data_IF_461001932407
#
_entry.id   IF_461001932407
#
_cell.length_a   1.000
_cell.length_b   1.000
_cell.length_c   1.000
_cell.angle_alpha   90.00
_cell.angle_beta   90.00
_cell.angle_gamma   90.00
#
_symmetry.space_group_name_H-M   'P 1'
#
loop_
_entity.id
_entity.type
_entity.pdbx_description
1 polymer ?
#
# COMPACT_ATOMS: atom_id res chain seq x y z
N UNK A 1 -35.23 -5.41 53.05
CA UNK A 1 -34.19 -4.93 52.86
C UNK A 1 -32.89 -6.35 53.49
N UNK A 2 -33.60 -6.86 54.31
CA UNK A 2 -32.07 -7.86 54.84
C UNK A 2 -32.16 -8.88 53.54
N UNK A 3 -32.63 -9.14 52.42
CA UNK A 3 -32.47 -9.94 51.57
C UNK A 3 -31.31 -9.65 50.34
N UNK A 4 -31.57 -8.25 50.10
CA UNK A 4 -30.97 -7.57 49.15
C UNK A 4 -29.49 -7.09 49.53
N UNK A 5 -28.89 -7.00 50.86
CA UNK A 5 -27.47 -7.21 51.43
C UNK A 5 -27.04 -8.59 51.60
N UNK A 6 -27.94 -9.48 51.64
CA UNK A 6 -27.49 -10.73 51.93
C UNK A 6 -26.96 -11.15 50.02
N UNK A 7 -27.79 -10.65 49.34
CA UNK A 7 -27.31 -11.42 47.78
C UNK A 7 -26.24 -9.97 46.89
N UNK A 8 -26.46 -9.21 47.73
CA UNK A 8 -25.39 -7.89 47.28
C UNK A 8 -24.04 -8.80 47.85
N UNK A 9 -23.81 -9.25 49.11
CA UNK A 9 -22.70 -9.97 50.20
C UNK A 9 -22.22 -11.27 49.17
N UNK A 10 -23.40 -11.91 48.51
CA UNK A 10 -22.93 -13.73 47.97
C UNK A 10 -22.30 -13.17 46.67
N UNK A 11 -22.80 -12.11 46.27
CA UNK A 11 -22.15 -11.80 44.60
C UNK A 11 -20.44 -11.09 44.96
N UNK A 12 -20.49 -10.34 46.31
CA UNK A 12 -19.01 -9.74 46.53
C UNK A 12 -18.18 -10.82 46.51
N UNK A 13 -18.63 -12.22 47.67
CA UNK A 13 -17.78 -12.80 47.73
C UNK A 13 -17.77 -14.12 46.53
N UNK A 14 -18.45 -14.07 45.94
CA UNK A 14 -18.53 -15.08 44.76
C UNK A 14 -17.28 -14.43 43.30
N UNK A 15 -17.12 -13.16 43.65
CA UNK A 15 -16.67 -11.59 42.60
C UNK A 15 -15.29 -11.67 43.42
N UNK A 16 -14.73 -12.30 44.80
CA UNK A 16 -13.76 -12.10 45.34
C UNK A 16 -12.48 -13.45 45.54
N UNK A 17 -13.98 -14.54 45.49
CA UNK A 17 -13.78 -15.72 45.85
C UNK A 17 -13.52 -17.16 44.76
N UNK A 18 -13.76 -16.50 43.62
CA UNK A 18 -12.89 -17.39 42.19
C UNK A 18 -11.53 -17.19 42.25
N UNK A 19 -10.64 -17.93 42.79
CA UNK A 19 -9.30 -17.88 43.05
C UNK A 19 -8.77 -16.96 41.59
N UNK A 20 -8.29 -16.35 41.50
CA UNK A 20 -7.11 -15.77 40.67
C UNK A 20 -5.77 -16.78 40.78
N UNK A 21 -6.10 -17.92 41.16
CA UNK A 21 -5.18 -19.14 41.43
C UNK A 21 -5.62 -19.97 40.18
N UNK A 22 -5.28 -19.81 38.84
CA UNK A 22 -3.80 -20.99 38.90
C UNK A 22 -3.80 -20.50 37.69
N UNK A 23 -3.67 -18.94 37.14
CA UNK A 23 -2.41 -18.56 36.25
C UNK A 23 -1.20 -18.08 36.80
N UNK A 24 -0.60 -19.37 37.68
CA UNK A 24 0.36 -19.42 38.32
C UNK A 24 2.25 -19.21 37.64
N UNK A 25 1.88 -18.64 36.42
CA UNK A 25 3.38 -18.58 35.60
C UNK A 25 2.45 -17.64 34.29
N UNK A 26 1.37 -17.37 34.40
CA UNK A 26 0.86 -16.73 32.86
C UNK A 26 1.05 -15.14 32.76
N UNK A 27 1.80 -14.71 31.38
CA UNK A 27 1.45 -13.53 31.77
C UNK A 27 1.36 -12.89 30.82
N UNK A 28 1.03 -11.03 30.70
CA UNK A 28 0.33 -10.48 29.38
C UNK A 28 1.23 -10.67 27.65
N UNK A 29 0.85 -10.89 26.84
CA UNK A 29 2.03 -11.13 26.06
C UNK A 29 2.36 -9.79 25.49
N UNK A 30 3.57 -9.76 25.48
CA UNK A 30 4.95 -8.64 25.13
C UNK A 30 5.19 -8.17 23.69
N UNK A 31 5.46 -6.88 23.54
CA UNK A 31 5.26 -6.26 22.43
C UNK A 31 6.06 -7.26 21.39
N UNK A 32 7.04 -8.36 21.10
CA UNK A 32 7.34 -9.19 20.36
C UNK A 32 6.44 -10.37 20.23
N UNK A 33 6.25 -11.16 21.19
CA UNK A 33 4.47 -11.36 20.92
C UNK A 33 2.97 -11.12 19.77
N UNK A 34 2.89 -9.86 20.19
CA UNK A 34 1.76 -9.12 19.43
C UNK A 34 2.74 -9.34 18.19
N UNK A 35 3.36 -9.02 17.99
CA UNK A 35 4.00 -8.70 16.55
C UNK A 35 4.12 -9.76 16.00
N UNK A 36 4.50 -10.84 16.67
CA UNK A 36 4.48 -12.60 16.06
C UNK A 36 3.35 -12.88 15.37
N UNK A 37 1.87 -12.66 16.58
CA UNK A 37 0.73 -12.88 16.40
C UNK A 37 0.20 -12.07 14.97
N UNK A 38 0.36 -11.09 14.91
CA UNK A 38 0.25 -9.83 13.57
C UNK A 38 1.04 -10.35 12.55
N UNK A 39 1.82 -10.86 11.88
CA UNK A 39 2.70 -11.87 11.15
C UNK A 39 2.25 -12.63 11.01
N UNK A 40 1.62 -13.78 11.53
CA UNK A 40 1.47 -14.97 11.74
C UNK A 40 0.04 -15.21 10.99
N UNK A 41 -0.75 -13.63 11.36
CA UNK A 41 -2.10 -13.51 11.36
C UNK A 41 -1.96 -12.94 9.46
N UNK A 42 -1.36 -12.14 9.41
CA UNK A 42 -1.03 -11.31 7.76
C UNK A 42 -0.31 -12.93 6.89
N UNK A 43 0.33 -13.63 7.07
CA UNK A 43 1.04 -14.63 6.01
C UNK A 43 0.74 -15.59 6.49
N UNK A 44 -0.34 -16.10 7.19
CA UNK A 44 -0.88 -17.34 7.43
C UNK A 44 0.18 -18.43 8.27
N UNK A 45 0.97 -18.06 8.56
CA UNK A 45 2.18 -18.95 8.77
C UNK A 45 2.18 -19.65 10.25
N UNK A 46 1.82 -20.68 10.76
CA UNK A 46 1.14 -21.17 12.14
C UNK A 46 2.87 -21.33 12.68
N UNK A 47 3.66 -21.60 12.11
CA UNK A 47 5.22 -21.93 12.53
C UNK A 47 5.46 -20.54 13.28
N UNK A 48 5.12 -19.52 13.28
CA UNK A 48 5.87 -18.48 13.88
C UNK A 48 5.02 -18.23 15.04
N UNK A 49 4.01 -18.54 15.36
CA UNK A 49 3.38 -18.90 16.73
C UNK A 49 3.95 -19.77 17.29
N UNK A 50 5.02 -20.73 17.26
CA UNK A 50 5.38 -21.35 17.90
C UNK A 50 6.58 -20.65 18.83
N UNK A 51 6.90 -19.59 18.43
CA UNK A 51 8.04 -18.32 19.30
C UNK A 51 7.01 -17.42 20.30
N UNK A 52 5.78 -17.69 20.29
CA UNK A 52 5.22 -16.94 21.40
C UNK A 52 5.06 -17.83 22.23
N UNK A 53 5.47 -17.54 23.82
CA UNK A 53 5.26 -18.17 25.20
C UNK A 53 4.24 -19.33 25.46
N UNK A 54 4.00 -20.14 25.38
CA UNK A 54 3.03 -20.64 26.37
C UNK A 54 1.96 -20.15 27.39
N UNK A 55 3.01 -19.34 28.17
CA UNK A 55 2.72 -18.31 29.05
C UNK A 55 2.01 -17.38 29.25
N UNK A 56 1.83 -16.87 27.79
CA UNK A 56 1.46 -15.64 27.28
C UNK A 56 -0.37 -15.44 26.91
N UNK A 57 -0.96 -14.43 27.26
CA UNK A 57 -1.96 -14.83 27.27
C UNK A 57 -2.76 -12.80 27.19
N UNK A 58 -4.07 -12.73 26.29
CA UNK A 58 -4.41 -11.80 25.91
C UNK A 58 -5.59 -11.70 26.73
N UNK A 59 -6.08 -10.26 27.15
CA UNK A 59 -7.11 -10.03 27.64
C UNK A 59 -8.40 -9.23 26.44
N UNK A 60 -9.52 -9.69 26.49
CA UNK A 60 -10.57 -8.82 25.85
C UNK A 60 -11.52 -8.19 26.79
N UNK A 61 -11.62 -6.94 26.46
CA UNK A 61 -12.56 -5.90 27.22
C UNK A 61 -13.85 -6.35 27.33
N UNK A 62 -13.90 -6.65 28.73
CA UNK A 62 -15.58 -7.06 28.73
C UNK A 62 -16.59 -6.53 28.24
N UNK A 63 -16.49 -5.22 28.33
CA UNK A 63 -17.28 -4.13 27.92
C UNK A 63 -17.96 -4.63 26.22
N UNK A 64 -17.28 -5.29 25.41
CA UNK A 64 -17.10 -5.39 23.78
C UNK A 64 -16.90 -6.76 23.19
N UNK A 65 -16.62 -7.57 24.46
CA UNK A 65 -16.89 -9.02 23.87
C UNK A 65 -16.99 -9.82 24.64
N UNK A 66 -17.50 -9.47 25.72
CA UNK A 66 -18.05 -10.99 26.52
C UNK A 66 -17.08 -11.36 28.05
N UNK A 67 -16.10 -10.15 27.88
CA UNK A 67 -14.99 -10.64 28.82
C UNK A 67 -14.23 -11.89 28.80
N UNK A 68 -13.19 -11.92 28.64
CA UNK A 68 -12.35 -12.97 28.52
C UNK A 68 -10.52 -13.10 28.51
N UNK A 69 -10.32 -14.31 28.70
CA UNK A 69 -8.83 -14.38 28.16
C UNK A 69 -8.33 -15.58 27.61
N UNK A 70 -7.38 -15.08 26.44
CA UNK A 70 -7.49 -16.57 25.98
C UNK A 70 -5.43 -16.52 25.81
N UNK A 71 -4.96 -17.83 25.54
CA UNK A 71 -3.75 -17.54 25.22
C UNK A 71 -3.12 -17.13 24.04
N UNK A 72 -2.35 -16.42 23.78
CA UNK A 72 -1.82 -16.02 22.79
C UNK A 72 -1.04 -16.51 21.64
N UNK A 73 -0.71 -17.20 22.10
CA UNK A 73 -0.38 -18.63 20.81
C UNK A 73 -1.97 -19.46 20.33
N UNK A 74 -2.73 -19.04 21.42
CA UNK A 74 -4.02 -19.98 20.59
C UNK A 74 -4.44 -18.97 19.53
N UNK A 75 -4.61 -17.56 20.22
CA UNK A 75 -4.91 -16.25 18.81
C UNK A 75 -4.12 -16.09 17.93
N UNK A 76 -3.24 -16.78 17.77
CA UNK A 76 -1.95 -16.74 16.25
C UNK A 76 -2.32 -17.87 16.00
N UNK A 77 -2.65 -19.19 16.48
CA UNK A 77 -2.46 -20.45 15.73
C UNK A 77 -3.98 -19.39 14.92
N UNK A 78 -5.19 -19.47 15.47
CA UNK A 78 -6.71 -19.07 14.62
C UNK A 78 -6.64 -17.96 13.87
N UNK A 79 -5.32 -17.13 14.05
CA UNK A 79 -5.35 -16.05 12.81
C UNK A 79 -4.76 -16.58 11.76
N UNK A 80 -4.05 -17.18 11.76
CA UNK A 80 -2.81 -18.02 10.73
C UNK A 80 -4.20 -18.77 10.21
N UNK A 81 -4.80 -19.20 11.02
CA UNK A 81 -5.61 -20.77 10.58
C UNK A 81 -6.97 -19.76 9.46
N UNK A 82 -7.53 -18.70 9.94
CA UNK A 82 -8.10 -17.59 9.31
C UNK A 82 -7.54 -17.47 8.20
N UNK A 83 -6.64 -16.78 7.76
CA UNK A 83 -5.70 -16.43 6.70
C UNK A 83 -5.33 -17.36 6.22
N UNK A 84 -4.83 -18.80 6.18
CA UNK A 84 -4.18 -19.61 5.08
C UNK A 84 -5.48 -20.55 4.80
N UNK A 85 -7.19 -20.04 5.44
CA UNK A 85 -7.86 -21.15 5.00
C UNK A 85 -7.86 -22.67 5.42
N UNK A 86 -7.23 -22.77 6.61
CA UNK A 86 -6.59 -24.32 7.02
C UNK A 86 -7.20 -24.57 7.96
N UNK A 87 -8.06 -25.08 8.27
CA UNK A 87 -8.50 -25.92 9.16
C UNK A 87 -7.89 -27.02 10.44
N UNK A 88 -7.07 -27.22 9.69
CA UNK A 88 -6.06 -28.20 10.28
C UNK A 88 -5.23 -27.44 11.45
N UNK A 89 -4.52 -26.03 11.00
CA UNK A 89 -4.00 -25.33 12.02
C UNK A 89 -4.89 -25.40 13.30
N UNK A 90 -6.00 -24.83 13.34
CA UNK A 90 -7.19 -24.87 14.79
C UNK A 90 -7.15 -25.57 15.41
N UNK A 91 -6.54 -27.33 15.12
CA UNK A 91 -6.30 -28.14 16.21
C UNK A 91 -5.05 -27.42 17.28
N UNK A 92 -4.26 -26.53 17.14
CA UNK A 92 -3.45 -26.05 17.99
C UNK A 92 -4.28 -24.91 18.67
N UNK A 93 -5.28 -24.15 18.92
CA UNK A 93 -6.02 -23.40 19.86
C UNK A 93 -6.65 -24.52 20.56
N UNK A 94 -6.23 -23.76 21.95
CA UNK A 94 -6.64 -23.88 23.37
C UNK A 94 -6.98 -23.06 24.15
N UNK A 95 -8.13 -23.26 24.70
CA UNK A 95 -9.56 -22.66 25.68
C UNK A 95 -7.97 -22.17 26.66
N UNK A 96 -8.60 -20.89 27.14
CA UNK A 96 -7.64 -20.61 28.56
C UNK A 96 -9.18 -20.46 29.77
N UNK A 97 -9.65 -19.66 29.24
CA UNK A 97 -10.99 -20.02 30.28
C UNK A 97 -12.12 -19.40 29.37
N UNK A 98 -13.38 -20.40 29.05
CA UNK A 98 -14.25 -20.07 28.65
C UNK A 98 -15.25 -20.07 29.56
N UNK A 99 -16.04 -18.60 29.41
CA UNK A 99 -17.11 -18.15 30.40
C UNK A 99 -18.71 -18.33 29.59
N UNK A 100 -18.82 -18.95 28.68
CA UNK A 100 -19.71 -18.55 27.67
C UNK A 100 -19.46 -20.19 26.66
N UNK A 101 -20.04 -21.47 26.74
CA UNK A 101 -19.88 -22.67 26.14
C UNK A 101 -21.36 -22.59 24.98
N UNK A 102 -22.09 -21.22 25.33
CA UNK A 102 -22.82 -21.51 24.40
C UNK A 102 -22.72 -20.27 23.26
N UNK A 103 -21.82 -19.21 23.40
CA UNK A 103 -21.27 -18.21 22.67
C UNK A 103 -20.87 -19.40 21.25
N UNK A 104 -21.55 -18.76 20.28
CA UNK A 104 -20.74 -19.05 18.70
C UNK A 104 -19.55 -18.51 18.49
N UNK A 105 -18.68 -17.79 19.42
CA UNK A 105 -17.50 -17.76 19.43
C UNK A 105 -16.04 -18.55 20.26
N UNK A 106 -16.72 -19.15 20.91
CA UNK A 106 -15.94 -19.88 22.33
C UNK A 106 -14.58 -20.47 21.59
N UNK A 107 -13.45 -20.05 21.82
CA UNK A 107 -12.17 -19.82 21.30
C UNK A 107 -11.78 -21.46 21.51
N UNK A 108 -12.01 -21.96 20.69
CA UNK A 108 -12.12 -23.51 20.74
C UNK A 108 -11.56 -24.09 19.88
N UNK A 109 -10.63 -25.22 19.33
CA UNK A 109 -10.37 -25.99 18.03
C UNK A 109 -11.86 -25.89 17.15
N UNK A 110 -12.48 -26.09 17.40
CA UNK A 110 -14.02 -26.48 16.71
C UNK A 110 -14.72 -25.27 16.19
N UNK A 111 -14.54 -23.94 17.55
CA UNK A 111 -14.88 -22.88 16.90
C UNK A 111 -14.27 -21.99 15.91
N UNK A 112 -12.58 -22.38 15.53
CA UNK A 112 -11.88 -21.80 14.72
C UNK A 112 -12.39 -22.56 13.57
N UNK A 113 -12.47 -23.80 13.63
CA UNK A 113 -12.51 -24.71 12.22
C UNK A 113 -14.06 -23.81 11.75
N UNK A 114 -14.63 -23.99 12.27
CA UNK A 114 -15.98 -23.31 11.80
C UNK A 114 -15.84 -22.12 11.09
N UNK A 115 -15.02 -21.14 11.64
CA UNK A 115 -14.89 -20.03 11.28
C UNK A 115 -14.09 -19.83 9.86
N UNK A 116 -13.30 -20.50 10.01
CA UNK A 116 -12.22 -20.97 8.81
C UNK A 116 -13.46 -21.30 7.79
N UNK A 117 -14.33 -22.40 8.13
CA UNK A 117 -15.04 -22.70 6.77
C UNK A 117 -15.71 -21.71 6.57
N UNK A 118 -16.54 -20.66 7.05
CA UNK A 118 -17.29 -19.54 7.40
C UNK A 118 -16.46 -18.24 6.40
N UNK A 119 -15.22 -18.44 6.00
CA UNK A 119 -14.33 -17.60 5.05
C UNK A 119 -14.39 -16.31 6.02
N UNK A 120 -13.96 -16.25 7.64
CA UNK A 120 -14.37 -15.44 8.46
C UNK A 120 -12.90 -14.68 8.38
N UNK A 121 -12.73 -13.50 8.61
CA UNK A 121 -11.69 -12.36 8.39
C UNK A 121 -11.40 -12.11 9.52
N UNK A 122 -9.15 -12.45 10.79
CA UNK A 122 -8.99 -12.15 11.36
C UNK A 122 -9.29 -10.71 11.94
N UNK A 123 -9.89 -10.37 13.32
CA UNK A 123 -10.02 -9.50 13.26
C UNK A 123 -9.04 -8.99 14.81
N UNK A 124 -7.62 -9.34 14.26
CA UNK A 124 -6.30 -8.69 15.06
C UNK A 124 -5.94 -7.21 14.77
N UNK A 125 -5.76 -6.18 15.65
CA UNK A 125 -5.21 -4.94 15.84
C UNK A 125 -4.12 -5.14 15.15
N UNK A 126 -3.65 -4.38 14.23
CA UNK A 126 -2.44 -4.15 14.01
C UNK A 126 -1.48 -3.48 14.50
N UNK A 127 0.13 -3.28 14.37
CA UNK A 127 0.82 -2.76 14.79
C UNK A 127 0.52 -0.96 14.27
N UNK A 128 0.75 -0.11 14.81
CA UNK A 128 0.96 1.32 13.80
C UNK A 128 2.13 1.45 13.44
N UNK A 129 2.29 2.22 12.44
CA UNK A 129 3.07 2.48 11.46
C UNK A 129 4.47 2.75 12.32
N UNK A 130 4.62 2.97 12.75
CA UNK A 130 6.18 3.77 14.43
C UNK A 130 6.55 2.11 14.23
N UNK A 131 5.69 1.30 14.74
CA UNK A 131 5.63 -0.49 15.20
C UNK A 131 5.94 -1.04 13.61
N UNK A 132 5.55 -1.07 13.21
CA UNK A 132 5.27 -1.68 11.93
C UNK A 132 6.97 -1.62 11.08
N UNK A 133 7.59 -0.24 11.04
CA UNK A 133 8.46 0.41 10.48
C UNK A 133 9.74 -0.42 11.32
N UNK A 134 10.12 -0.18 12.55
CA UNK A 134 10.64 -0.59 13.87
C UNK A 134 10.61 -2.33 13.44
N UNK A 135 9.72 -3.60 13.55
CA UNK A 135 10.10 -4.55 13.21
C UNK A 135 10.84 -4.85 11.65
N UNK A 136 10.34 -3.87 10.88
CA UNK A 136 10.90 -4.27 9.79
C UNK A 136 12.17 -4.39 9.88
N UNK A 137 12.47 -3.04 10.03
CA UNK A 137 14.08 -2.85 10.34
C UNK A 137 14.42 -3.85 11.16
N UNK A 138 14.40 -4.10 12.34
CA UNK A 138 14.68 -5.49 13.08
C UNK A 138 14.86 -6.52 12.68
N UNK A 139 14.16 -6.99 11.63
CA UNK A 139 14.36 -8.69 10.73
C UNK A 139 15.22 -8.05 9.70
N UNK A 140 16.20 -6.86 9.87
CA UNK A 140 16.78 -6.10 8.73
C UNK A 140 16.35 -6.26 7.30
N UNK A 141 14.78 -5.81 7.29
CA UNK A 141 14.27 -5.51 5.88
C UNK A 141 14.83 -3.99 5.60
N UNK A 142 15.23 -3.81 4.56
CA UNK A 142 15.37 -2.20 3.61
C UNK A 142 14.33 -1.95 2.88
N UNK A 143 13.76 -0.66 2.75
CA UNK A 143 12.74 -0.19 1.83
C UNK A 143 12.75 -0.86 0.78
N UNK A 144 14.42 -0.05 0.59
CA UNK A 144 15.00 0.09 -0.79
C UNK A 144 15.84 -1.29 -1.15
N UNK A 145 15.62 -2.21 -0.76
CA UNK A 145 15.96 -3.53 -0.76
C UNK A 145 15.04 -4.59 -0.97
N UNK A 146 14.06 -4.30 -0.49
CA UNK A 146 12.54 -5.41 -0.42
C UNK A 146 12.47 -5.32 -1.77
N UNK A 147 12.39 -4.85 -3.19
CA UNK A 147 12.44 -5.41 -4.46
C UNK A 147 13.05 -6.43 -5.09
N UNK A 148 14.22 -6.40 -3.83
CA UNK A 148 15.00 -7.93 -4.55
C UNK A 148 14.38 -9.17 -3.97
N UNK A 149 13.42 -9.11 -3.25
CA UNK A 149 12.88 -10.31 -2.81
C UNK A 149 11.60 -10.78 -4.21
N UNK A 150 11.58 -9.82 -4.92
CA UNK A 150 11.51 -10.02 -6.51
C UNK A 150 9.11 -10.85 -6.64
N UNK A 151 8.92 -10.49 -5.26
CA UNK A 151 7.13 -10.12 -5.50
C UNK A 151 6.78 -9.28 -5.45
N UNK A 152 7.23 -7.94 -4.88
CA UNK A 152 6.96 -6.49 -4.87
C UNK A 152 8.20 -5.69 -5.91
N UNK A 153 7.18 -4.20 -6.57
CA UNK A 153 7.79 -3.43 -7.34
C UNK A 153 8.83 -2.35 -6.43
N UNK A 154 9.32 -1.42 -6.73
CA UNK A 154 10.36 -0.46 -5.72
C UNK A 154 8.79 0.36 -5.31
N UNK A 155 9.44 0.94 -3.89
CA UNK A 155 8.63 1.68 -3.13
C UNK A 155 8.43 3.20 -3.87
N UNK A 156 9.69 3.65 -4.43
CA UNK A 156 9.29 4.94 -5.11
C UNK A 156 9.25 4.33 -6.70
N UNK A 157 7.75 5.01 -6.61
CA UNK A 157 7.79 4.52 -8.47
C UNK A 157 8.28 5.95 -8.90
N UNK A 158 8.75 5.45 -11.15
CA UNK A 158 9.08 5.96 -11.72
C UNK A 158 8.64 8.04 -11.72
N UNK A 159 7.11 7.85 -11.43
CA UNK A 159 6.48 8.76 -11.08
C UNK A 159 7.10 10.14 -9.90
N UNK A 160 7.68 9.46 -8.80
CA UNK A 160 7.83 9.80 -7.49
C UNK A 160 9.06 10.61 -7.69
N UNK A 161 10.30 10.28 -8.69
CA UNK A 161 11.39 10.67 -8.82
C UNK A 161 11.41 11.64 -10.26
N UNK A 162 10.00 11.50 -11.00
CA UNK A 162 9.83 12.43 -11.94
C UNK A 162 9.41 13.61 -11.08
N UNK A 163 8.57 14.01 -10.44
CA UNK A 163 7.85 14.82 -9.12
C UNK A 163 9.03 15.75 -8.49
N UNK A 164 10.07 14.45 -8.19
CA UNK A 164 11.09 15.50 -7.13
C UNK A 164 11.97 16.09 -7.96
N UNK A 165 12.08 15.57 -9.23
CA UNK A 165 13.06 16.40 -10.41
C UNK A 165 12.79 17.70 -10.76
N UNK A 166 11.49 17.59 -10.71
CA UNK A 166 10.54 18.62 -11.42
C UNK A 166 10.75 19.71 -10.32
N UNK A 167 10.67 19.51 -9.01
CA UNK A 167 10.81 20.93 -7.97
C UNK A 167 12.08 20.89 -7.76
N UNK A 168 13.58 20.51 -8.26
CA UNK A 168 14.94 21.13 -8.22
C UNK A 168 15.18 21.67 -9.23
N UNK A 169 15.21 23.17 -8.97
CA UNK A 169 16.13 24.26 -9.61
C UNK A 169 17.01 23.72 -10.48
N UNK A 170 18.21 23.05 -9.73
CA UNK A 170 19.47 22.79 -10.20
C UNK A 170 19.58 21.14 -11.43
N UNK A 171 17.92 21.25 -11.07
CA UNK A 171 17.88 19.28 -11.83
C UNK A 171 17.47 20.19 -13.77
N UNK A 172 16.39 21.41 -13.17
CA UNK A 172 15.48 22.08 -14.05
C UNK A 172 16.55 22.52 -14.88
N UNK A 173 17.24 23.50 -14.40
CA UNK A 173 18.16 24.40 -15.06
C UNK A 173 19.15 23.42 -15.79
N UNK A 174 19.70 21.75 -15.39
CA UNK A 174 20.31 20.99 -16.20
C UNK A 174 19.42 20.95 -17.38
N UNK A 175 18.28 20.33 -17.07
CA UNK A 175 17.44 19.74 -18.23
C UNK A 175 16.98 20.50 -19.38
N UNK A 176 17.08 22.16 -18.81
CA UNK A 176 16.97 23.23 -19.83
C UNK A 176 18.19 23.14 -20.55
N UNK A 177 19.35 23.31 -20.02
CA UNK A 177 20.91 22.91 -20.87
C UNK A 177 20.98 21.83 -21.77
N UNK A 178 20.70 21.04 -21.45
CA UNK A 178 20.54 19.56 -22.53
C UNK A 178 19.55 19.98 -23.60
N UNK A 179 18.23 20.54 -23.36
CA UNK A 179 17.53 20.69 -24.51
C UNK A 179 17.94 21.83 -25.78
N UNK A 180 18.53 22.98 -25.11
CA UNK A 180 19.00 23.81 -25.53
C UNK A 180 20.79 23.61 -26.46
N UNK A 181 21.19 22.58 -25.85
CA UNK A 181 22.55 22.06 -26.66
C UNK A 181 22.59 21.63 -27.92
N UNK A 182 21.12 21.05 -28.08
CA UNK A 182 20.47 20.24 -29.36
C UNK A 182 20.60 18.93 -29.15
N UNK A 183 19.55 18.27 -29.42
CA UNK A 183 19.20 17.21 -30.20
C UNK A 183 20.35 16.09 -30.35
N UNK A 184 20.75 16.47 -31.06
CA UNK A 184 22.11 15.13 -31.25
C UNK A 184 22.27 14.11 -30.16
N UNK A 185 22.31 14.33 -29.09
CA UNK A 185 22.95 13.56 -28.37
C UNK A 185 21.34 12.53 -27.40
N UNK A 186 20.57 13.44 -27.59
CA UNK A 186 18.82 12.58 -27.16
C UNK A 186 18.20 12.18 -27.88
N UNK A 187 17.51 10.99 -27.53
CA UNK A 187 16.52 10.10 -28.41
C UNK A 187 15.14 11.23 -28.13
N UNK A 188 14.48 10.44 -28.81
CA UNK A 188 13.14 11.38 -28.88
C UNK A 188 12.11 11.28 -27.43
N UNK A 189 12.50 10.07 -26.89
CA UNK A 189 11.81 9.85 -25.22
C UNK A 189 12.55 10.76 -24.72
N UNK A 190 14.16 10.64 -24.66
CA UNK A 190 14.71 11.40 -23.90
C UNK A 190 14.57 13.01 -23.71
N UNK A 191 14.07 13.11 -25.29
CA UNK A 191 14.00 14.64 -25.52
C UNK A 191 12.18 15.28 -24.97
N UNK A 192 11.28 13.87 -25.08
CA UNK A 192 9.94 14.73 -24.86
C UNK A 192 10.27 14.27 -23.15
N UNK A 193 10.54 14.00 -22.30
CA UNK A 193 10.29 13.69 -20.96
C UNK A 193 11.17 15.15 -20.32
N UNK A 194 12.29 15.28 -20.89
CA UNK A 194 12.80 16.29 -20.21
C UNK A 194 12.49 17.56 -20.56
N UNK A 195 11.45 18.00 -21.82
CA UNK A 195 11.05 18.79 -22.42
C UNK A 195 9.70 18.92 -21.55
N UNK A 196 9.10 17.64 -21.35
CA UNK A 196 7.79 17.64 -21.01
C UNK A 196 8.38 17.74 -18.48
N UNK A 197 9.52 17.58 -18.55
CA UNK A 197 10.16 18.30 -17.14
C UNK A 197 10.12 19.64 -16.88
N UNK A 198 10.71 20.02 -17.87
CA UNK A 198 10.69 21.81 -18.01
C UNK A 198 9.69 22.42 -17.82
N UNK A 199 8.64 21.56 -18.75
CA UNK A 199 7.09 22.55 -18.68
C UNK A 199 6.42 22.70 -17.59
N UNK A 200 6.47 21.44 -16.94
CA UNK A 200 6.06 21.17 -15.58
C UNK A 200 6.71 22.13 -14.13
N UNK A 201 8.32 22.17 -14.46
CA UNK A 201 8.96 22.98 -13.28
C UNK A 201 8.57 24.90 -13.51
N UNK A 202 8.32 24.62 -14.48
CA UNK A 202 8.58 26.80 -15.39
C UNK A 202 6.60 26.64 -15.46
N UNK A 203 5.81 25.76 -15.49
CA UNK A 203 4.66 26.29 -16.06
C UNK A 203 4.68 26.51 -17.42
N UNK A 204 5.34 26.76 -18.33
CA UNK A 204 5.67 27.32 -19.38
C UNK A 204 5.36 26.32 -20.92
N UNK A 205 4.25 26.81 -21.64
CA UNK A 205 3.51 25.57 -22.52
C UNK A 205 4.99 25.64 -23.96
N UNK A 206 5.99 26.19 -24.39
CA UNK A 206 6.67 26.18 -24.72
C UNK A 206 7.88 25.06 -25.21
N UNK A 207 7.97 24.59 -23.54
CA UNK A 207 8.98 23.36 -23.37
C UNK A 207 7.80 22.00 -23.95
N UNK A 208 6.38 22.52 -24.18
CA UNK A 208 5.83 21.26 -24.50
C UNK A 208 5.76 21.22 -25.97
N UNK A 209 5.75 22.03 -26.75
CA UNK A 209 6.04 22.37 -28.63
C UNK A 209 7.28 21.56 -28.34
N UNK A 210 8.42 21.58 -27.67
CA UNK A 210 9.21 20.72 -28.17
C UNK A 210 9.44 19.01 -28.27
N UNK A 211 8.42 18.68 -27.52
CA UNK A 211 8.26 16.81 -27.54
C UNK A 211 7.86 16.62 -29.24
N UNK A 212 8.16 16.07 -29.86
CA UNK A 212 7.91 15.13 -31.00
C UNK A 212 6.63 15.05 -31.06
N UNK A 213 5.93 15.52 -31.87
CA UNK A 213 4.53 14.92 -31.98
C UNK A 213 4.29 13.03 -32.20
N UNK A 214 5.11 12.94 -32.56
CA UNK A 214 4.85 11.12 -32.83
C UNK A 214 5.48 10.43 -31.96
N UNK A 215 5.99 10.65 -30.66
CA UNK A 215 6.30 9.97 -29.39
C UNK A 215 5.43 9.47 -28.60
N UNK A 216 4.96 8.57 -28.49
CA UNK A 216 4.41 7.41 -27.74
C UNK A 216 5.41 6.55 -26.60
N UNK A 217 4.36 7.32 -25.37
CA UNK A 217 5.07 6.76 -24.11
C UNK A 217 4.43 5.41 -23.87
N UNK A 218 5.18 4.47 -23.48
CA UNK A 218 4.36 3.22 -23.68
C UNK A 218 3.18 2.80 -22.62
N UNK A 219 2.60 3.64 -21.94
CA UNK A 219 1.09 3.70 -21.10
C UNK A 219 0.78 5.58 -21.33
N UNK A 220 0.72 6.06 -22.01
CA UNK A 220 -0.11 7.07 -22.68
C UNK A 220 -0.97 6.25 -23.45
N UNK A 221 -2.08 5.94 -22.61
CA UNK A 221 -3.71 5.65 -23.04
C UNK A 221 -4.40 6.44 -23.76
N UNK A 222 -4.00 7.85 -23.93
CA UNK A 222 -4.47 8.56 -24.33
C UNK A 222 -3.80 9.49 -25.31
N UNK A 223 -2.99 9.23 -26.30
CA UNK A 223 -2.60 9.66 -27.37
C UNK A 223 -0.75 10.10 -27.38
N UNK A 224 -0.43 11.15 -28.39
CA UNK A 224 0.63 11.52 -28.18
C UNK A 224 0.75 12.09 -26.87
N UNK A 225 2.34 11.96 -26.74
CA UNK A 225 3.12 12.72 -25.14
C UNK A 225 2.68 14.23 -25.15
N UNK A 226 3.29 15.12 -26.20
CA UNK A 226 2.96 16.04 -26.47
C UNK A 226 1.38 16.87 -26.23
N UNK A 227 0.57 16.20 -26.07
CA UNK A 227 -0.59 16.36 -26.07
C UNK A 227 -1.06 16.51 -24.60
N UNK A 228 -0.51 14.78 -24.03
CA UNK A 228 -0.32 15.00 -22.41
C UNK A 228 -0.08 16.18 -21.23
N UNK A 229 1.34 16.28 -22.22
CA UNK A 229 2.17 17.71 -21.11
C UNK A 229 1.28 18.72 -21.41
N UNK A 230 0.75 19.19 -22.84
CA UNK A 230 0.21 20.55 -22.64
C UNK A 230 -1.35 20.11 -21.70
N UNK A 231 -1.95 19.30 -21.99
CA UNK A 231 -3.39 18.83 -21.09
C UNK A 231 -2.55 19.24 -19.21
N UNK A 232 -1.38 18.23 -19.19
CA UNK A 232 -1.18 18.58 -17.74
C UNK A 232 -0.79 19.91 -17.00
N UNK A 233 -0.41 20.62 -17.98
CA UNK A 233 0.09 21.57 -18.02
C UNK A 233 -1.40 22.68 -17.57
N UNK A 234 -2.10 22.60 -18.40
CA UNK A 234 -2.70 23.63 -18.45
C UNK A 234 -3.99 23.21 -17.35
N UNK A 235 -4.35 21.67 -17.06
CA UNK A 235 -5.08 21.43 -15.22
C UNK A 235 -4.15 21.92 -14.00
N UNK A 236 -2.74 21.99 -14.19
CA UNK A 236 -2.26 22.10 -12.63
C UNK A 236 -2.32 23.96 -13.27
N UNK A 237 -2.19 24.72 -14.02
CA UNK A 237 -2.03 26.17 -14.28
C UNK A 237 -3.18 26.68 -14.00
N UNK A 238 -4.31 25.87 -13.92
CA UNK A 238 -5.53 26.50 -14.47
C UNK A 238 -5.79 27.36 -15.31
N UNK A 239 -5.16 27.49 -16.53
CA UNK A 239 -5.33 28.20 -18.04
C UNK A 239 -5.63 27.56 -19.18
N UNK A 240 -7.29 27.22 -19.68
CA UNK A 240 -7.48 26.64 -20.52
C UNK A 240 -7.11 27.50 -21.53
N UNK A 241 -6.28 28.34 -22.37
CA UNK A 241 -5.90 29.00 -23.29
C UNK A 241 -4.31 27.60 -23.62
N UNK A 242 -3.53 27.51 -22.51
CA UNK A 242 -3.03 26.38 -23.12
C UNK A 242 -3.55 25.38 -24.03
N UNK A 243 -5.17 24.60 -23.80
CA UNK A 243 -5.14 23.53 -24.59
C UNK A 243 -5.43 24.20 -26.18
N UNK A 244 -5.44 25.13 -26.12
CA UNK A 244 -5.18 25.72 -27.85
C UNK A 244 -4.64 25.46 -28.59
N UNK A 245 -3.39 25.11 -28.02
CA UNK A 245 -1.99 24.14 -28.52
C UNK A 245 -2.20 22.54 -29.05
N UNK A 246 -3.45 21.88 -28.36
CA UNK A 246 -3.68 20.75 -28.80
C UNK A 246 -4.82 20.68 -30.43
N UNK A 247 -4.83 19.36 -30.88
CA UNK A 247 -5.53 19.39 -31.88
C UNK A 247 -6.77 19.66 -31.75
N UNK A 248 -7.04 20.63 -32.74
CA UNK A 248 -8.79 21.25 -32.58
C UNK A 248 -9.74 19.95 -32.71
N UNK A 249 -10.72 20.16 -31.72
CA UNK A 249 -11.76 19.34 -31.47
C UNK A 249 -12.20 18.54 -32.80
N UNK A 250 -12.77 19.48 -33.87
CA UNK A 250 -13.55 19.28 -34.98
C UNK A 250 -12.02 18.09 -35.90
N UNK A 251 -10.90 17.90 -35.99
CA UNK A 251 -10.25 17.42 -36.40
C UNK A 251 -9.60 15.83 -35.40
N UNK A 252 -9.82 15.75 -34.22
CA UNK A 252 -10.00 14.78 -33.63
C UNK A 252 -9.94 13.50 -33.72
N UNK A 253 -9.07 12.01 -33.70
CA UNK A 253 -9.89 11.19 -34.53
C UNK A 253 -11.16 10.72 -33.76
N UNK A 254 -11.15 10.87 -32.52
CA UNK A 254 -12.23 10.16 -32.02
C UNK A 254 -13.82 10.54 -32.24
N UNK A 255 -13.45 12.21 -32.41
CA UNK A 255 -14.54 13.21 -32.88
C UNK A 255 -14.78 13.41 -34.19
N UNK A 256 -14.27 12.36 -35.16
CA UNK A 256 -13.94 12.06 -36.73
C UNK A 256 -15.25 10.66 -36.59
N UNK A 257 -14.81 10.02 -35.71
CA UNK A 257 -15.34 8.38 -35.51
C UNK A 257 -17.05 8.13 -35.26
N UNK A 258 -16.94 9.78 -33.81
CA UNK A 258 -17.89 9.44 -33.00
C UNK A 258 -19.08 10.44 -34.70
N UNK A 259 -18.78 11.38 -35.43
CA UNK A 259 -19.62 11.78 -36.43
C UNK A 259 -19.80 11.13 -37.27
N UNK A 260 -19.09 10.15 -37.95
CA UNK A 260 -19.36 9.06 -38.84
C UNK A 260 -20.26 8.05 -38.23
N UNK A 261 -20.40 7.94 -36.90
CA UNK A 261 -21.43 7.54 -35.86
C UNK A 261 -23.06 7.98 -36.12
N UNK A 262 -23.24 8.70 -36.80
CA UNK A 262 -24.26 9.83 -36.45
C UNK A 262 -24.06 10.43 -35.12
N UNK A 263 -23.15 10.88 -34.33
CA UNK A 263 -23.51 11.54 -33.69
C UNK A 263 -23.37 13.51 -33.92
N UNK A 264 -24.36 13.97 -33.05
CA UNK A 264 -24.15 15.97 -33.36
C UNK A 264 -23.17 15.83 -33.42
N UNK A 265 -22.24 16.68 -34.36
CA UNK A 265 -20.80 17.31 -34.49
C UNK A 265 -20.69 18.16 -32.47
N UNK A 266 -21.70 19.24 -32.22
CA UNK A 266 -21.62 20.03 -31.29
C UNK A 266 -21.48 18.51 -29.54
N UNK A 267 -21.86 17.53 -30.24
CA UNK A 267 -21.78 16.44 -28.80
C UNK A 267 -20.64 15.72 -29.14
N UNK A 268 -20.67 15.41 -30.33
CA UNK A 268 -18.91 14.51 -30.74
C UNK A 268 -17.52 15.74 -29.82
N UNK A 269 -17.48 16.76 -30.68
CA UNK A 269 -16.61 17.72 -30.20
C UNK A 269 -16.27 17.80 -28.94
N UNK A 270 -17.24 17.37 -27.93
CA UNK A 270 -16.94 17.33 -26.31
C UNK A 270 -16.04 16.23 -25.63
N UNK A 271 -16.22 15.11 -26.91
CA UNK A 271 -14.96 13.71 -26.96
C UNK A 271 -13.46 14.10 -27.48
N UNK A 272 -13.29 15.39 -27.67
CA UNK A 272 -12.26 15.77 -28.14
C UNK A 272 -11.08 15.80 -26.58
N UNK A 273 -9.80 15.58 -27.11
CA UNK A 273 -8.69 15.63 -25.80
C UNK A 273 -9.00 17.34 -25.20
N UNK A 274 -9.00 18.00 -26.11
CA UNK A 274 -8.93 19.54 -26.49
C UNK A 274 -9.91 20.30 -25.64
N UNK A 275 -11.45 19.31 -25.66
CA UNK A 275 -12.94 20.00 -25.34
C UNK A 275 -12.47 18.95 -23.37
N UNK A 276 -12.23 18.04 -23.65
CA UNK A 276 -11.76 17.50 -22.12
C UNK A 276 -10.36 18.31 -21.20
N UNK A 277 -9.74 18.52 -21.79
CA UNK A 277 -8.36 19.51 -21.61
C UNK A 277 -8.68 20.61 -20.88
N UNK A 278 -9.57 21.85 -21.75
CA UNK A 278 -10.50 22.61 -21.17
C UNK A 278 -11.42 23.03 -20.03
N UNK A 279 -12.57 21.55 -20.22
CA UNK A 279 -13.02 21.44 -19.12
C UNK A 279 -12.64 21.32 -17.88
N UNK A 280 -11.39 20.29 -18.03
CA UNK A 280 -10.33 20.17 -16.74
C UNK A 280 -9.59 21.59 -16.08
N UNK A 281 -9.36 22.03 -16.85
CA UNK A 281 -8.18 23.48 -16.51
C UNK A 281 -9.36 24.38 -15.68
N UNK A 282 -10.69 24.36 -16.26
CA UNK A 282 -11.78 24.99 -15.74
C UNK A 282 -12.31 24.73 -14.17
N UNK A 283 -11.38 23.05 -13.35
CA UNK A 283 -12.30 22.75 -12.69
C UNK A 283 -11.26 23.92 -11.54
N UNK A 284 -11.94 24.26 -10.37
CA UNK A 284 -11.84 24.62 -9.05
C UNK A 284 -10.79 23.73 -8.43
N UNK A 285 -11.20 22.20 -8.61
CA UNK A 285 -10.40 21.58 -7.41
C UNK A 285 -8.89 21.44 -7.35
N UNK A 286 -8.78 21.68 -6.29
CA UNK A 286 -6.62 21.94 -6.42
C UNK A 286 -5.62 20.65 -6.31
N UNK A 287 -6.37 19.43 -6.53
CA UNK A 287 -5.95 18.31 -7.14
C UNK A 287 -4.72 18.15 -8.21
N UNK A 288 -3.67 18.76 -8.06
CA UNK A 288 -2.43 18.72 -8.70
C UNK A 288 -2.98 17.35 -9.93
N UNK A 289 -3.08 17.65 -11.02
CA UNK A 289 -3.27 16.16 -12.16
C UNK A 289 -2.32 15.97 -12.96
N UNK A 290 -0.56 16.03 -11.41
CA UNK A 290 0.11 14.98 -12.61
C UNK A 290 -0.22 13.01 -12.27
N UNK A 291 -1.68 12.72 -12.62
CA UNK A 291 -1.46 11.96 -12.30
C UNK A 291 -0.86 10.73 -13.60
N UNK A 292 -0.54 9.80 -13.43
CA UNK A 292 -0.24 8.91 -13.52
C UNK A 292 0.45 8.41 -14.78
N UNK A 293 1.26 9.43 -15.99
CA UNK A 293 1.93 9.80 -17.11
C UNK A 293 2.81 10.02 -17.19
N UNK A 294 3.50 10.33 -15.73
CA UNK A 294 5.10 10.97 -15.92
C UNK A 294 5.66 9.14 -16.18
N UNK A 295 6.62 8.72 -17.00
CA UNK A 295 6.65 8.02 -17.67
C UNK A 295 6.92 6.74 -16.15
N UNK A 296 6.76 5.20 -16.55
CA UNK A 296 6.31 4.42 -16.27
C UNK A 296 8.27 3.85 -16.23
N UNK A 297 8.44 3.78 -17.38
CA UNK A 297 9.85 3.05 -17.98
C UNK A 297 11.00 2.99 -16.50
N UNK A 298 11.02 2.22 -16.21
CA UNK A 298 12.30 2.20 -15.54
C UNK A 298 13.82 2.57 -15.65
N UNK A 299 13.84 1.82 -16.88
CA UNK A 299 15.16 1.98 -17.95
C UNK A 299 15.04 3.18 -17.86
N UNK A 300 14.22 3.99 -19.15
CA UNK A 300 14.70 5.34 -19.47
C UNK A 300 14.32 6.56 -17.87
N UNK A 301 13.51 5.91 -17.25
CA UNK A 301 13.98 6.94 -16.00
C UNK A 301 15.21 6.72 -15.05
N UNK A 302 15.72 5.58 -15.08
CA UNK A 302 17.31 5.68 -14.85
C UNK A 302 18.26 6.37 -15.55
N UNK A 303 17.97 6.08 -16.61
CA UNK A 303 19.13 7.20 -17.78
C UNK A 303 18.77 8.36 -17.58
N UNK A 304 17.59 8.93 -17.50
CA UNK A 304 17.54 10.44 -17.40
C UNK A 304 17.88 10.99 -16.09
N UNK A 305 17.74 9.95 -15.00
CA UNK A 305 18.10 11.04 -14.06
C UNK A 305 19.90 10.92 -13.68
N UNK A 306 20.50 10.07 -14.74
CA UNK A 306 21.80 9.95 -14.72
C UNK A 306 22.30 11.12 -15.65
N UNK A 307 21.66 11.23 -16.68
CA UNK A 307 22.11 12.52 -17.43
C UNK A 307 21.62 13.70 -16.76
N UNK A 308 21.17 13.86 -16.24
CA UNK A 308 20.79 14.96 -14.67
C UNK A 308 21.87 14.63 -13.62
N UNK A 309 22.30 14.04 -13.56
CA UNK A 309 23.27 14.10 -12.39
C UNK A 309 22.68 13.71 -11.13
N UNK A 310 21.10 12.99 -11.23
CA UNK A 310 21.01 12.87 -10.02
C UNK A 310 21.05 11.15 -10.05
N UNK A 311 21.17 10.82 -8.39
CA UNK A 311 20.63 9.26 -8.38
C UNK A 311 18.77 9.22 -7.76
N UNK A 312 18.57 8.10 -8.12
CA UNK A 312 17.11 7.46 -7.72
C UNK A 312 16.98 8.19 -6.39
N UNK A 313 15.44 8.39 -6.00
CA UNK A 313 15.64 9.00 -5.00
C UNK A 313 15.22 7.60 -3.64
N UNK A 314 15.97 7.25 -2.79
CA UNK A 314 15.54 6.62 -1.44
C UNK A 314 14.14 6.99 -1.16
N UNK A 315 14.07 5.14 -1.05
CA UNK A 315 12.33 5.13 -0.28
C UNK A 315 12.80 5.25 1.00
N UNK A 316 13.49 5.24 1.32
CA UNK A 316 13.79 5.53 3.36
C UNK A 316 13.83 7.23 3.31
N UNK A 317 13.87 8.18 2.35
CA UNK A 317 13.11 9.38 2.42
C UNK A 317 11.93 9.74 2.57
N UNK A 318 10.96 9.00 1.77
CA UNK A 318 9.65 8.65 1.81
C UNK A 318 8.85 9.03 3.59
N UNK A 319 7.70 9.90 3.64
CA UNK A 319 7.06 10.12 4.83
C UNK A 319 7.33 8.50 5.17
N UNK A 320 7.29 8.55 6.91
CA UNK A 320 6.99 7.00 7.22
C UNK A 320 5.80 6.08 7.18
N UNK A 321 4.35 6.94 7.36
CA UNK A 321 3.22 6.56 6.11
C UNK A 321 3.26 5.57 5.46
N UNK A 322 4.11 6.88 3.66
CA UNK A 322 3.85 5.46 3.20
C UNK A 322 4.79 4.59 2.79
N UNK A 323 5.91 4.52 3.57
CA UNK A 323 6.75 3.37 3.99
C UNK A 323 6.44 2.47 4.75
N UNK A 324 5.43 2.48 5.76
CA UNK A 324 4.46 1.49 6.69
C UNK A 324 3.69 0.96 5.50
N UNK A 325 2.79 1.54 4.53
CA UNK A 325 2.11 1.21 3.63
C UNK A 325 2.35 0.24 2.35
N UNK A 326 3.89 0.34 2.67
CA UNK A 326 4.56 -0.06 1.07
C UNK A 326 4.91 -1.27 2.01
N UNK A 327 5.12 -1.55 3.20
CA UNK A 327 5.19 -3.00 3.96
C UNK A 327 4.24 -3.58 4.43
N UNK A 328 3.06 -3.36 4.23
CA UNK A 328 1.66 -3.42 4.30
C UNK A 328 1.20 -4.09 3.07
N UNK A 329 1.89 -3.85 2.07
CA UNK A 329 1.53 -4.11 0.36
C UNK A 329 2.59 -5.17 0.36
N UNK A 330 3.61 -5.31 1.00
CA UNK A 330 4.20 -6.44 1.03
C UNK A 330 3.70 -7.39 1.38
N UNK A 331 3.22 -7.05 2.77
CA UNK A 331 2.62 -8.61 3.50
C UNK A 331 1.11 -8.65 3.02
N UNK A 332 0.42 -8.32 2.08
CA UNK A 332 -0.51 -8.64 1.36
C UNK A 332 -0.01 -9.29 -0.17
N UNK A 333 0.95 -9.32 -0.83
CA UNK A 333 1.78 -10.03 -1.31
C UNK A 333 1.84 -11.31 -1.00
N UNK A 334 2.68 -11.68 0.41
CA UNK A 334 2.54 -12.45 0.72
C UNK A 334 1.49 -13.43 1.45
N UNK A 335 -0.05 -13.09 0.78
CA UNK A 335 -1.33 -14.03 1.28
C UNK A 335 -1.35 -15.14 1.28
N UNK A 336 -1.28 -15.60 1.78
CA UNK A 336 -1.66 -17.87 1.55
C UNK A 336 -2.72 -17.53 0.09
N UNK A 337 -2.66 -18.80 -0.88
CA UNK A 337 -3.69 -18.27 -2.12
C UNK A 337 -3.41 -19.72 -3.23
N UNK A 338 -4.04 -20.17 -3.78
CA UNK A 338 -4.15 -21.35 -4.44
C UNK A 338 -3.24 -21.47 -6.14
N UNK A 339 -2.52 -20.14 -6.04
CA UNK A 339 -1.36 -19.95 -7.06
C UNK A 339 -0.51 -19.13 -6.67
N UNK A 340 0.36 -19.48 -5.45
CA UNK A 340 1.22 -19.17 -5.16
C UNK A 340 2.34 -18.83 -6.23
N UNK A 341 3.39 -18.45 -6.97
CA UNK A 341 4.43 -18.85 -7.03
C UNK A 341 5.23 -18.97 -6.65
N UNK A 342 6.93 -19.33 -6.99
CA UNK A 342 7.98 -19.84 -6.15
C UNK A 342 8.70 -18.64 -5.75
N UNK A 343 8.74 -17.49 -5.97
CA UNK A 343 9.05 -16.32 -5.45
C UNK A 343 8.19 -15.53 -4.32
N UNK A 344 6.45 -16.01 -4.06
CA UNK A 344 6.46 -15.42 -3.04
C UNK A 344 6.04 -16.71 -1.44
N UNK A 345 6.56 -17.97 -2.12
CA UNK A 345 7.12 -18.94 -1.60
C UNK A 345 8.39 -18.75 -0.57
N UNK A 346 9.43 -18.39 -1.16
CA UNK A 346 10.95 -18.18 -0.87
C UNK A 346 10.49 -17.01 0.07
N UNK A 347 9.83 -15.48 -0.78
CA UNK A 347 9.70 -14.51 0.25
C UNK A 347 9.22 -14.75 1.56
N UNK A 348 7.72 -15.51 1.80
CA UNK A 348 7.22 -15.74 2.93
C UNK A 348 8.20 -16.44 3.85
N UNK A 349 9.01 -17.42 3.68
CA UNK A 349 10.09 -18.47 4.34
C UNK A 349 10.81 -17.87 4.72
N UNK A 350 11.23 -16.63 4.03
CA UNK A 350 12.94 -16.21 4.69
C UNK A 350 12.02 -14.86 5.92
N UNK A 351 10.41 -14.69 5.62
CA UNK A 351 9.66 -13.74 6.61
C UNK A 351 9.89 -14.07 7.90
N UNK A 352 9.42 -15.65 7.66
CA UNK A 352 9.18 -16.64 9.06
C UNK A 352 10.44 -16.47 9.48
N UNK A 353 11.17 -16.94 8.75
CA UNK A 353 12.92 -17.02 9.26
C UNK A 353 13.20 -15.92 10.04
N UNK A 354 13.04 -14.84 9.89
CA UNK A 354 13.82 -13.77 10.12
C UNK A 354 12.45 -13.48 11.19
N UNK A 355 11.57 -13.37 11.42
CA UNK A 355 10.31 -13.55 12.82
C UNK A 355 10.45 -14.28 13.82
N UNK A 356 10.99 -15.68 13.38
CA UNK A 356 11.59 -16.41 14.54
C UNK A 356 12.97 -15.86 15.47
N UNK A 357 13.91 -15.69 14.45
CA UNK A 357 15.24 -14.83 14.68
C UNK A 357 15.08 -14.08 15.51
N UNK A 358 13.97 -12.83 15.53
CA UNK A 358 14.26 -11.78 16.29
C UNK A 358 13.77 -11.77 17.77
N UNK A 359 15.32 -11.22 18.35
CA UNK A 359 15.27 -11.80 19.67
C UNK A 359 14.08 -10.59 20.40
N UNK A 360 14.09 -11.30 21.39
CA UNK A 360 13.23 -10.63 22.41
C UNK A 360 13.46 -8.97 22.74
N UNK A 361 12.76 -8.07 22.98
CA UNK A 361 12.55 -7.03 23.93
C UNK A 361 13.38 -7.33 25.34
N UNK A 362 14.55 -6.33 25.06
CA UNK A 362 15.30 -6.80 27.01
C UNK A 362 14.38 -6.46 28.11
#
# INVERSE_FOLDING_TARGET
>A
MLFLALCLGALAVLACAYPLWTFGAARPANAREKLLRYFAGEIGAPEVCDAISRDAFQRYNALFAGGGASYARSDCYEAAALRAHDAGICRRVRPLVDFDPSSSHGYSALGCARRVLRNETPTAAGPNDAELLTAFAAMGYDVDELPREGVIGPAVKPRDAYVTAARNDTVVARAKTLLERGQQTLGDAETAYLASLVAAATRAPEWCERIPRGVIIAEAHQGPFRDWCVFTLASDTQDPAICDALLPARSDAKTLEAIARGVAPAIAEQLSLQHQCRRQANRTSTGAVYGAQAPSDPALTRRLLSLLGQTAPSARALPPERQADYYRQFLYVLWPGAQEGDAVKAARAKLVARLIALPAPP
#
